data_IF_937823998094
#
_entry.id   IF_937823998094
#
_cell.length_a   1.000
_cell.length_b   1.000
_cell.length_c   1.000
_cell.angle_alpha   90.00
_cell.angle_beta   90.00
_cell.angle_gamma   90.00
#
_symmetry.space_group_name_H-M   'P 1'
#
loop_
_entity.id
_entity.type
_entity.pdbx_description
1 polymer ?
#
# COMPACT_ATOMS: atom_id res chain seq x y z
N UNK A 1 46.90 26.57 34.95
CA UNK A 1 47.30 26.07 33.92
C UNK A 1 47.07 24.33 34.18
N UNK A 2 47.70 24.14 35.21
CA UNK A 2 47.33 22.47 35.55
C UNK A 2 45.67 22.56 35.71
N UNK A 3 44.78 23.25 36.17
CA UNK A 3 42.66 23.03 35.54
C UNK A 3 42.83 23.46 34.36
N UNK A 4 43.19 24.00 33.34
CA UNK A 4 42.86 23.89 31.88
C UNK A 4 43.48 22.29 31.65
N UNK A 5 44.49 21.97 31.55
CA UNK A 5 44.70 20.12 31.29
C UNK A 5 43.67 19.04 31.58
N UNK A 6 43.60 19.59 32.58
CA UNK A 6 42.21 18.36 33.31
C UNK A 6 40.88 18.61 32.99
N UNK A 7 40.50 19.97 32.42
CA UNK A 7 39.02 19.91 31.57
C UNK A 7 39.67 19.44 30.33
N UNK A 8 40.36 19.65 29.70
CA UNK A 8 40.56 19.16 28.15
C UNK A 8 40.86 17.72 27.91
N UNK A 9 41.29 16.82 28.98
CA UNK A 9 41.49 15.52 29.11
C UNK A 9 39.78 14.80 29.64
N UNK A 10 38.84 15.63 30.13
CA UNK A 10 38.09 15.09 30.36
C UNK A 10 37.17 15.13 28.95
N UNK A 11 37.22 16.36 28.34
CA UNK A 11 36.52 16.41 27.06
C UNK A 11 36.78 15.41 26.10
N UNK A 12 38.10 14.52 26.21
CA UNK A 12 38.51 13.62 25.31
C UNK A 12 37.99 12.32 25.82
N UNK A 13 37.61 12.17 26.81
CA UNK A 13 37.12 10.99 27.29
C UNK A 13 35.88 11.09 26.91
N UNK A 14 34.73 11.77 26.77
CA UNK A 14 33.46 11.93 26.54
C UNK A 14 32.75 11.87 24.91
N UNK A 15 34.35 11.96 24.23
CA UNK A 15 34.38 12.07 22.79
C UNK A 15 34.29 10.26 22.15
N UNK A 16 35.29 9.22 23.21
CA UNK A 16 35.33 7.84 23.08
C UNK A 16 34.49 7.05 23.06
N UNK A 17 32.87 7.37 23.05
CA UNK A 17 32.27 6.25 23.54
C UNK A 17 30.75 6.89 22.39
N UNK A 18 31.44 6.27 21.26
CA UNK A 18 30.22 6.54 19.86
C UNK A 18 29.51 4.91 19.31
N UNK A 19 28.42 4.69 19.29
CA UNK A 19 27.67 3.71 18.83
C UNK A 19 27.94 2.31 18.52
N UNK A 20 27.17 1.79 19.94
CA UNK A 20 26.95 0.14 20.05
C UNK A 20 26.29 -0.15 18.54
N UNK A 21 26.62 -1.38 17.33
CA UNK A 21 26.29 -1.70 16.83
C UNK A 21 24.61 -1.81 16.34
N UNK A 22 24.20 -0.86 16.02
CA UNK A 22 22.85 -0.95 14.89
C UNK A 22 23.10 -2.15 14.10
N UNK A 23 22.05 -3.03 13.61
CA UNK A 23 22.55 -3.78 12.21
C UNK A 23 22.54 -3.11 11.03
N UNK A 24 23.24 -3.04 10.03
CA UNK A 24 23.65 -2.24 9.27
C UNK A 24 22.24 -2.37 8.56
N UNK A 25 22.14 -1.72 7.48
CA UNK A 25 21.48 -1.48 6.25
C UNK A 25 21.22 -2.83 5.49
N UNK A 26 20.39 -3.51 5.44
CA UNK A 26 20.62 -4.67 4.29
C UNK A 26 21.16 -4.42 2.78
N UNK A 27 21.78 -4.87 2.27
CA UNK A 27 22.43 -4.97 1.75
C UNK A 27 21.90 -4.76 0.68
N UNK A 28 22.47 -3.53 -0.54
CA UNK A 28 21.36 -3.59 -1.84
C UNK A 28 21.64 -4.70 -2.70
N UNK A 29 20.23 -4.85 -3.09
CA UNK A 29 19.78 -6.23 -4.04
C UNK A 29 21.15 -6.22 -5.41
N UNK A 30 21.77 -7.87 -5.53
CA UNK A 30 22.82 -8.00 -6.18
C UNK A 30 22.03 -7.49 -7.61
N UNK A 31 22.82 -7.11 -8.32
CA UNK A 31 22.59 -6.47 -9.92
C UNK A 31 22.80 -7.37 -10.84
N UNK A 32 22.94 -8.94 -10.34
CA UNK A 32 23.18 -9.81 -11.30
C UNK A 32 21.91 -10.65 -11.50
N UNK A 33 21.04 -10.14 -10.80
CA UNK A 33 19.48 -11.08 -10.84
C UNK A 33 18.37 -10.46 -10.81
N UNK A 34 18.09 -9.60 -11.43
CA UNK A 34 17.21 -8.19 -10.74
C UNK A 34 16.55 -7.86 -12.43
N UNK A 35 15.68 -8.67 -13.03
CA UNK A 35 14.40 -8.47 -13.36
C UNK A 35 13.03 -8.00 -12.19
N UNK A 36 13.63 -6.89 -11.67
CA UNK A 36 13.13 -6.53 -10.44
C UNK A 36 11.36 -5.84 -10.95
N UNK A 37 10.60 -7.25 -10.67
CA UNK A 37 9.40 -7.04 -11.16
C UNK A 37 8.84 -5.55 -10.36
N UNK A 38 8.01 -4.95 -10.49
CA UNK A 38 7.14 -3.81 -9.82
C UNK A 38 6.98 -3.93 -8.03
N UNK A 39 6.86 -5.28 -7.81
CA UNK A 39 6.56 -5.93 -6.40
C UNK A 39 7.65 -5.90 -5.44
N UNK A 40 8.63 -6.17 -6.65
CA UNK A 40 10.01 -6.39 -5.63
C UNK A 40 10.65 -5.37 -5.08
N UNK A 41 10.35 -4.23 -6.16
CA UNK A 41 10.88 -2.32 -5.75
C UNK A 41 9.79 -2.49 -4.34
N UNK A 42 8.42 -2.52 -4.57
CA UNK A 42 7.60 -2.06 -3.40
C UNK A 42 8.04 -3.05 -2.00
N UNK A 43 8.11 -4.17 -1.82
CA UNK A 43 9.11 -5.09 -0.95
C UNK A 43 10.30 -4.55 -0.40
N UNK A 44 11.03 -4.27 -1.42
CA UNK A 44 12.22 -3.19 -0.81
C UNK A 44 11.86 -2.36 0.03
N UNK A 45 10.68 -1.06 -0.36
CA UNK A 45 10.49 -0.43 0.65
C UNK A 45 9.70 -1.10 1.93
N UNK A 46 8.99 -1.65 1.98
CA UNK A 46 8.32 -2.34 3.24
C UNK A 46 9.03 -3.10 3.82
N UNK A 47 10.70 -3.70 3.42
CA UNK A 47 11.35 -4.19 4.30
C UNK A 47 12.73 -3.77 4.97
N UNK A 48 12.47 -1.80 4.78
CA UNK A 48 13.15 -1.32 5.28
C UNK A 48 12.85 -0.55 6.79
N UNK A 49 12.84 -1.94 7.90
CA UNK A 49 12.43 -1.70 9.40
C UNK A 49 13.03 -0.51 9.46
N UNK A 50 11.85 0.19 10.10
CA UNK A 50 11.91 1.84 10.86
C UNK A 50 12.82 2.59 10.71
N UNK A 51 13.24 2.99 9.23
CA UNK A 51 14.37 3.66 8.76
C UNK A 51 13.67 5.05 9.34
N UNK A 52 15.28 5.86 10.27
CA UNK A 52 14.89 7.35 10.25
C UNK A 52 14.68 8.13 8.21
N UNK A 53 15.38 7.74 7.46
CA UNK A 53 15.38 7.71 6.22
C UNK A 53 15.18 5.84 5.20
N UNK A 54 14.55 6.44 4.03
CA UNK A 54 14.89 5.53 3.06
C UNK A 54 15.66 5.53 2.32
N UNK A 55 16.33 4.04 1.34
CA UNK A 55 17.17 4.59 0.48
C UNK A 55 16.29 4.69 -1.05
N UNK A 56 16.54 5.22 -2.08
CA UNK A 56 16.39 5.72 -3.32
C UNK A 56 16.44 4.31 -3.93
N UNK A 57 15.31 3.48 -4.65
CA UNK A 57 15.76 1.98 -5.53
C UNK A 57 16.10 2.36 -6.86
N UNK A 58 16.22 3.51 -7.49
CA UNK A 58 16.69 4.01 -8.31
C UNK A 58 15.50 4.61 -9.54
N UNK A 59 16.02 4.95 -10.53
CA UNK A 59 14.82 6.01 -11.98
C UNK A 59 14.94 4.48 -12.47
N UNK A 60 14.91 3.62 -12.69
CA UNK A 60 14.54 2.14 -13.74
C UNK A 60 13.45 2.31 -14.11
N UNK A 61 12.81 1.50 -14.93
CA UNK A 61 11.38 1.49 -15.66
C UNK A 61 10.88 0.21 -14.61
N UNK A 62 11.58 -0.70 -14.10
CA UNK A 62 11.39 -1.56 -12.65
C UNK A 62 10.94 -0.95 -11.70
N UNK A 63 11.26 -0.13 -11.25
CA UNK A 63 10.61 0.96 -10.11
C UNK A 63 9.09 2.02 -10.53
N UNK A 64 8.25 1.55 -9.70
CA UNK A 64 6.65 2.43 -9.90
C UNK A 64 6.81 3.54 -9.93
N UNK A 65 6.29 4.77 -10.62
CA UNK A 65 6.67 6.15 -10.83
C UNK A 65 6.82 6.84 -9.95
N UNK A 66 5.79 6.59 -8.45
CA UNK A 66 5.75 7.31 -7.26
C UNK A 66 6.99 6.71 -6.67
N UNK A 67 7.50 6.21 -6.94
CA UNK A 67 9.17 5.61 -6.26
C UNK A 67 10.33 5.79 -6.47
N UNK A 68 9.94 6.14 -7.86
CA UNK A 68 11.41 6.59 -8.68
C UNK A 68 12.11 7.83 -8.00
N UNK A 69 13.36 7.25 -7.42
CA UNK A 69 14.53 8.65 -6.77
C UNK A 69 15.60 7.41 -7.19
N UNK A 70 16.62 8.49 -6.87
CA UNK A 70 18.10 8.31 -7.29
C UNK A 70 18.59 7.50 -6.61
N UNK A 71 19.17 6.18 -6.91
CA UNK A 71 19.57 5.38 -5.81
C UNK A 71 20.86 5.43 -5.15
N UNK A 72 20.34 5.08 -3.67
CA UNK A 72 21.45 5.48 -2.68
C UNK A 72 20.82 6.79 -2.02
N UNK A 73 19.71 7.22 -2.59
CA UNK A 73 19.57 9.36 -2.05
C UNK A 73 18.51 8.71 -0.59
N UNK A 74 18.95 9.60 0.24
CA UNK A 74 18.10 9.84 1.31
C UNK A 74 16.69 10.46 1.71
N UNK A 75 16.10 9.19 2.17
CA UNK A 75 14.50 9.88 2.19
C UNK A 75 13.84 10.40 3.22
N UNK A 76 13.66 11.03 3.88
CA UNK A 76 13.18 11.16 5.26
C UNK A 76 11.76 10.55 5.48
N UNK A 77 11.63 9.65 6.61
CA UNK A 77 10.27 8.85 6.81
C UNK A 77 9.46 9.43 7.63
N UNK A 78 8.20 10.31 7.09
CA UNK A 78 7.21 10.60 7.56
C UNK A 78 6.57 9.56 8.46
N UNK A 79 5.94 9.34 9.79
CA UNK A 79 5.31 7.95 10.31
C UNK A 79 3.44 8.52 9.91
N UNK A 80 3.06 7.59 9.46
CA UNK A 80 1.84 7.53 9.39
C UNK A 80 0.79 7.04 10.16
N UNK A 81 -0.21 7.20 10.42
CA UNK A 81 -0.58 5.96 11.61
C UNK A 81 -1.98 5.14 10.72
N UNK A 82 -2.52 4.31 10.92
CA UNK A 82 -3.23 3.09 10.51
C UNK A 82 -4.59 4.02 9.83
N UNK A 83 -4.92 4.98 10.48
CA UNK A 83 -6.21 5.62 10.43
C UNK A 83 -6.00 6.74 9.36
N UNK A 84 -4.94 7.49 9.40
CA UNK A 84 -3.80 8.45 7.99
C UNK A 84 -3.81 7.41 6.69
N UNK A 85 -3.76 6.46 7.15
CA UNK A 85 -3.46 5.51 5.73
C UNK A 85 -4.39 5.01 5.13
N UNK A 86 -5.26 4.96 6.13
CA UNK A 86 -6.82 4.17 5.15
C UNK A 86 -7.67 5.21 4.69
N UNK A 87 -7.70 6.17 5.15
CA UNK A 87 -8.02 7.98 4.85
C UNK A 87 -7.45 8.33 3.65
N UNK A 88 -6.14 8.00 3.15
CA UNK A 88 -5.16 8.23 2.08
C UNK A 88 -5.69 7.74 1.40
N UNK A 89 -5.80 5.93 1.21
CA UNK A 89 -6.18 5.17 0.33
C UNK A 89 -7.48 5.67 0.17
N UNK A 90 -8.56 5.92 0.72
CA UNK A 90 -9.46 6.14 0.22
C UNK A 90 -9.69 7.26 -0.58
N UNK A 91 -8.95 8.28 0.39
CA UNK A 91 -8.94 9.65 -0.95
C UNK A 91 -7.96 9.46 -2.28
N UNK A 92 -7.42 8.42 -2.29
CA UNK A 92 -7.32 8.32 -4.09
C UNK A 92 -7.83 7.65 -4.56
N UNK A 93 -8.56 6.74 -4.03
CA UNK A 93 -9.84 6.10 -5.05
C UNK A 93 -10.52 6.88 -5.44
N UNK A 94 -11.49 7.69 -4.63
CA UNK A 94 -11.95 8.88 -4.89
C UNK A 94 -11.59 9.95 -5.81
N UNK A 95 -10.38 10.25 -5.12
CA UNK A 95 -9.85 11.30 -6.49
C UNK A 95 -9.54 10.57 -7.81
N UNK A 96 -9.54 9.43 -8.23
CA UNK A 96 -9.57 8.68 -9.46
C UNK A 96 -10.84 8.65 -9.78
N UNK A 97 -11.40 8.07 -9.49
CA UNK A 97 -12.85 8.23 -9.55
C UNK A 97 -13.65 9.53 -10.26
N UNK A 98 -13.04 10.39 -9.50
CA UNK A 98 -13.72 12.20 -9.71
C UNK A 98 -12.81 12.42 -11.21
N UNK A 99 -11.45 12.06 -11.45
CA UNK A 99 -10.75 11.98 -12.47
C UNK A 99 -10.95 12.07 -13.74
N UNK A 100 -11.53 9.93 -13.66
CA UNK A 100 -11.72 9.68 -14.37
C UNK A 100 -13.42 9.61 -15.20
N UNK A 101 -14.65 10.26 -14.15
CA UNK A 101 -15.52 10.62 -14.57
C UNK A 101 -15.39 12.19 -15.32
N UNK A 102 -14.20 12.82 -14.61
CA UNK A 102 -14.17 14.40 -15.39
C UNK A 102 -13.37 14.46 -16.77
N UNK A 103 -12.97 13.37 -16.96
CA UNK A 103 -11.87 13.24 -18.26
C UNK A 103 -12.72 12.27 -19.30
N UNK A 104 -13.56 11.21 -18.78
CA UNK A 104 -14.05 10.06 -19.64
C UNK A 104 -12.76 9.45 -20.21
N UNK A 105 -12.04 9.04 -19.26
CA UNK A 105 -10.89 8.13 -19.32
C UNK A 105 -10.30 7.83 -18.22
N UNK A 106 -9.84 5.91 -18.42
CA UNK A 106 -9.42 5.03 -17.43
C UNK A 106 -8.21 5.81 -17.39
N UNK A 107 -7.39 5.71 -15.80
CA UNK A 107 -6.12 5.45 -15.90
C UNK A 107 -5.73 4.54 -14.77
N UNK A 108 -4.52 3.61 -14.82
CA UNK A 108 -4.25 2.85 -13.77
C UNK A 108 -3.76 3.51 -12.83
N UNK A 109 -3.78 2.71 -11.48
CA UNK A 109 -3.69 3.18 -9.88
C UNK A 109 -1.99 3.81 -9.82
N UNK A 110 -1.26 2.60 -10.23
CA UNK A 110 0.38 3.26 -9.78
C UNK A 110 0.54 4.67 -11.04
N UNK A 111 0.14 4.66 -12.11
CA UNK A 111 0.11 5.95 -12.59
C UNK A 111 -0.61 7.12 -12.22
N UNK A 112 -1.98 7.22 -11.57
CA UNK A 112 -2.50 7.66 -11.04
C UNK A 112 -2.13 8.19 -9.47
N UNK A 113 -1.87 7.01 -9.02
CA UNK A 113 -1.28 7.34 -7.73
C UNK A 113 0.52 8.65 -7.76
N UNK A 114 1.02 8.45 -8.77
CA UNK A 114 2.07 9.07 -8.68
C UNK A 114 1.75 10.54 -9.01
N UNK A 115 0.82 10.88 -10.10
CA UNK A 115 0.19 12.02 -10.13
C UNK A 115 -0.20 12.53 -8.68
N UNK A 116 -1.45 12.31 -7.99
CA UNK A 116 -2.07 12.54 -7.00
C UNK A 116 -1.29 12.31 -5.77
N UNK A 117 0.08 12.18 -5.38
CA UNK A 117 1.06 12.23 -4.68
C UNK A 117 1.47 13.28 -4.96
N UNK A 118 1.87 13.54 -6.08
CA UNK A 118 2.62 15.05 -6.39
C UNK A 118 1.77 16.31 -6.18
N UNK A 119 0.96 16.01 -6.59
CA UNK A 119 -0.66 17.17 -6.38
C UNK A 119 -0.54 17.12 -4.95
N UNK A 120 -0.24 16.32 -3.71
CA UNK A 120 -1.07 16.37 -2.57
C UNK A 120 0.69 16.99 -1.72
N UNK A 121 1.65 16.36 -2.32
CA UNK A 121 2.64 17.01 -1.38
C UNK A 121 3.68 17.46 -1.85
N UNK A 122 3.58 17.81 -3.43
CA UNK A 122 4.46 18.74 -4.09
C UNK A 122 5.47 17.92 -5.23
N UNK A 123 5.74 18.73 -6.06
CA UNK A 123 6.92 17.97 -6.97
C UNK A 123 8.43 18.28 -6.22
N UNK A 124 8.96 16.83 -6.50
CA UNK A 124 10.23 16.67 -5.88
C UNK A 124 10.46 15.84 -4.84
N UNK A 125 11.40 16.55 -3.95
CA UNK A 125 11.93 15.20 -2.66
C UNK A 125 10.41 15.24 -1.59
N UNK A 126 9.83 15.75 -1.15
CA UNK A 126 8.81 16.28 -0.36
C UNK A 126 7.50 14.97 -0.70
N UNK A 127 8.05 14.78 -2.71
CA UNK A 127 6.40 13.83 -3.47
C UNK A 127 6.78 12.46 -2.80
N UNK A 128 8.43 12.27 -2.63
CA UNK A 128 8.89 10.84 -2.98
C UNK A 128 9.16 10.74 -1.83
N UNK A 129 9.60 11.30 -0.48
CA UNK A 129 9.31 11.18 0.66
C UNK A 129 7.83 10.69 1.28
N UNK A 130 7.21 11.34 1.02
CA UNK A 130 5.37 10.86 1.35
C UNK A 130 5.49 9.65 0.92
N UNK A 131 5.90 9.37 -0.87
CA UNK A 131 5.51 7.94 -1.31
C UNK A 131 6.29 6.96 -0.88
N UNK A 132 6.89 6.73 -0.57
CA UNK A 132 7.55 6.04 0.28
C UNK A 132 7.33 5.72 1.43
N UNK A 133 7.19 6.76 2.38
CA UNK A 133 6.35 6.74 3.75
C UNK A 133 5.12 5.92 3.91
N UNK A 134 4.13 6.58 2.79
CA UNK A 134 2.70 5.39 2.68
C UNK A 134 2.82 4.36 1.81
N UNK A 135 4.10 3.99 0.90
CA UNK A 135 4.30 2.42 0.84
C UNK A 135 4.38 1.91 2.08
N UNK A 136 5.56 2.34 3.08
CA UNK A 136 5.93 1.43 3.85
C UNK A 136 5.17 1.53 5.27
N UNK A 137 4.28 2.64 4.86
CA UNK A 137 3.34 2.01 6.05
C UNK A 137 1.81 1.15 5.60
N UNK A 138 1.73 1.14 4.32
CA UNK A 138 0.62 0.15 3.78
C UNK A 138 0.98 -1.11 4.22
N UNK A 139 2.60 -1.52 3.94
CA UNK A 139 2.70 -3.04 4.53
C UNK A 139 2.88 -3.33 5.39
N UNK A 140 2.92 -2.07 6.27
CA UNK A 140 2.85 -2.29 8.08
C UNK A 140 1.65 -2.29 8.45
N UNK A 141 0.08 -2.10 7.35
CA UNK A 141 -1.27 -2.56 8.05
C UNK A 141 -1.52 -3.33 6.95
N UNK A 142 -1.06 -4.71 6.38
CA UNK A 142 -1.35 -5.35 5.56
C UNK A 142 -2.23 -6.32 6.18
N UNK A 143 -2.62 -6.62 7.07
CA UNK A 143 -3.82 -6.97 7.84
C UNK A 143 -5.01 -6.45 7.32
N UNK A 144 -5.02 -5.14 7.15
CA UNK A 144 -6.72 -4.17 6.75
C UNK A 144 -6.36 -4.65 5.25
N UNK A 145 -7.66 -5.19 4.87
CA UNK A 145 -8.15 -5.79 3.46
C UNK A 145 -7.42 -4.27 2.13
N UNK A 146 -8.26 -3.44 2.57
CA UNK A 146 -7.71 -2.35 1.24
C UNK A 146 -6.79 -1.88 1.42
N UNK A 147 -5.68 -1.98 2.62
CA UNK A 147 -4.51 -1.74 2.42
C UNK A 147 -3.53 -2.69 1.34
N UNK A 148 -3.86 -4.22 1.65
CA UNK A 148 -3.38 -4.93 1.24
C UNK A 148 -3.47 -5.07 -0.53
N UNK A 149 -5.01 -4.52 -0.85
CA UNK A 149 -5.58 -4.72 -2.11
C UNK A 149 -4.89 -3.55 -2.44
N UNK A 150 -4.64 -2.45 -2.34
CA UNK A 150 -3.98 -1.16 -2.69
C UNK A 150 -2.53 -1.86 -3.25
N UNK A 151 -1.85 -2.36 -1.93
CA UNK A 151 -0.49 -2.19 -2.36
C UNK A 151 -0.55 -3.54 -3.78
N UNK A 152 -0.88 -4.97 -3.07
CA UNK A 152 -1.45 -5.83 -5.00
C UNK A 152 -1.34 -5.26 -6.22
N UNK A 153 -2.81 -4.27 -6.51
CA UNK A 153 -2.47 -3.13 -7.66
C UNK A 153 -1.91 -2.27 -7.77
N UNK A 154 -1.07 -1.58 -6.95
CA UNK A 154 -0.12 -0.48 -6.53
C UNK A 154 1.31 -1.71 -7.29
N UNK A 155 1.80 -2.49 -6.79
CA UNK A 155 2.61 -3.40 -7.32
C UNK A 155 2.40 -4.12 -8.87
N UNK A 156 0.99 -4.18 -9.60
CA UNK A 156 0.70 -4.97 -10.82
C UNK A 156 0.74 -6.34 -10.42
N UNK A 157 -0.03 -6.65 -9.70
CA UNK A 157 0.29 -7.98 -8.64
C UNK A 157 -1.59 -8.53 -8.84
N UNK A 158 -2.11 -7.46 -8.95
CA UNK A 158 -3.66 -7.36 -9.62
C UNK A 158 -4.22 -6.62 -9.68
N UNK A 159 -5.44 -6.87 -10.52
CA UNK A 159 -5.68 -5.73 -11.79
C UNK A 159 -6.66 -5.03 -11.00
N UNK A 160 -7.08 -3.73 -10.94
CA UNK A 160 -8.33 -3.20 -9.91
C UNK A 160 -9.43 -3.84 -10.10
N UNK A 161 -9.90 -4.46 -11.44
CA UNK A 161 -11.47 -5.11 -11.32
C UNK A 161 -11.80 -6.08 -10.26
N UNK A 162 -10.83 -6.10 -9.54
CA UNK A 162 -10.96 -6.81 -8.25
C UNK A 162 -12.20 -6.27 -7.27
N UNK A 163 -11.61 -4.56 -7.26
CA UNK A 163 -12.24 -4.05 -6.10
C UNK A 163 -14.02 -3.81 -6.17
N UNK A 164 -14.65 -3.68 -7.91
CA UNK A 164 -16.20 -4.14 -7.99
C UNK A 164 -16.22 -5.70 -8.24
N UNK A 165 -15.25 -6.89 -8.65
CA UNK A 165 -15.88 -7.81 -8.32
C UNK A 165 -15.91 -8.36 -6.59
N UNK A 166 -15.40 -7.68 -5.95
CA UNK A 166 -15.59 -7.64 -4.46
C UNK A 166 -16.88 -6.91 -3.86
N UNK A 167 -17.02 -5.40 -4.43
CA UNK A 167 -17.89 -5.09 -4.06
C UNK A 167 -19.75 -5.79 -4.44
N UNK A 168 -19.74 -6.37 -5.51
CA UNK A 168 -20.53 -6.83 -6.85
C UNK A 168 -20.76 -8.42 -5.83
N UNK A 169 -19.91 -8.94 -5.45
CA UNK A 169 -19.75 -10.24 -4.12
C UNK A 169 -20.37 -9.88 -2.93
N UNK A 170 -20.15 -9.20 -2.20
CA UNK A 170 -21.07 -8.42 -1.43
C UNK A 170 -22.32 -8.20 -1.49
N UNK A 171 -22.55 -7.51 -2.18
CA UNK A 171 -23.86 -6.66 -2.77
C UNK A 171 -24.67 -8.11 -2.98
N UNK A 172 -24.60 -9.17 -3.91
CA UNK A 172 -24.99 -10.93 -4.08
C UNK A 172 -25.10 -11.47 -3.00
N UNK A 173 -24.39 -11.70 -2.06
CA UNK A 173 -24.28 -12.48 -1.05
C UNK A 173 -25.61 -11.53 0.09
N UNK A 174 -25.49 -10.17 0.27
CA UNK A 174 -26.04 -9.37 1.24
C UNK A 174 -27.91 -9.74 0.76
N UNK A 175 -28.13 -9.49 -1.12
CA UNK A 175 -29.04 -9.86 -1.93
C UNK A 175 -29.79 -10.86 -1.55
N UNK A 176 -28.62 -11.93 -1.47
CA UNK A 176 -29.23 -13.67 -1.33
C UNK A 176 -29.75 -13.58 0.05
N UNK A 177 -29.07 -13.15 0.94
CA UNK A 177 -29.18 -13.03 2.32
C UNK A 177 -30.56 -12.73 3.09
N UNK A 178 -30.73 -11.65 2.21
CA UNK A 178 -31.92 -10.74 2.94
C UNK A 178 -33.12 -11.52 2.23
N UNK A 179 -32.78 -12.39 0.80
CA UNK A 179 -34.49 -12.46 -0.23
C UNK A 179 -34.64 -13.76 0.64
N UNK A 180 -33.60 -14.44 1.18
CA UNK A 180 -33.86 -15.42 1.77
C UNK A 180 -34.49 -15.42 3.33
N UNK A 181 -34.03 -14.34 3.84
CA UNK A 181 -34.54 -14.25 5.18
C UNK A 181 -35.69 -13.66 5.48
N UNK A 182 -36.20 -13.30 4.40
CA UNK A 182 -37.63 -12.35 3.97
C UNK A 182 -38.47 -13.79 3.76
N UNK A 183 -37.90 -14.60 2.67
CA UNK A 183 -38.64 -15.85 2.18
C UNK A 183 -39.08 -16.79 3.19
N UNK A 184 -38.37 -16.71 4.18
CA UNK A 184 -38.65 -17.71 5.55
C UNK A 184 -39.08 -17.14 6.81
N UNK A 185 -38.94 -15.62 6.59
CA UNK A 185 -39.51 -15.40 8.25
C UNK A 185 -40.80 -14.17 7.86
N UNK A 186 -41.19 -13.65 6.60
CA UNK A 186 -41.93 -12.74 6.06
C UNK A 186 -41.38 -12.03 6.67
N UNK A 187 -40.32 -11.58 7.33
CA UNK A 187 -39.85 -10.16 7.75
C UNK A 187 -37.99 -10.17 7.84
N UNK A 188 -37.16 -8.84 8.10
CA UNK A 188 -35.91 -9.17 8.01
C UNK A 188 -35.20 -9.63 9.69
N UNK A 189 -35.00 -10.74 9.86
CA UNK A 189 -34.65 -10.82 11.66
C UNK A 189 -33.18 -10.90 11.20
N UNK A 190 -32.48 -11.01 10.48
CA UNK A 190 -30.89 -11.41 10.50
C UNK A 190 -30.51 -12.65 10.49
N UNK A 191 -31.46 -13.52 10.79
CA UNK A 191 -30.99 -15.06 11.40
C UNK A 191 -31.60 -15.98 10.47
N UNK A 192 -31.09 -16.66 9.50
CA UNK A 192 -30.17 -18.07 8.48
C UNK A 192 -29.80 -19.17 9.45
N UNK A 193 -30.71 -19.76 9.07
CA UNK A 193 -29.86 -21.17 9.16
C UNK A 193 -28.21 -21.86 8.19
N UNK A 194 -27.29 -22.66 9.04
CA UNK A 194 -26.56 -22.48 8.53
C UNK A 194 -26.15 -23.41 6.92
N UNK A 195 -26.98 -24.10 6.37
CA UNK A 195 -27.61 -24.95 5.61
C UNK A 195 -27.87 -24.07 4.16
N UNK A 196 -28.81 -23.03 5.04
CA UNK A 196 -29.21 -21.88 3.77
C UNK A 196 -27.96 -20.45 3.11
N UNK A 197 -27.17 -20.36 4.45
CA UNK A 197 -26.65 -19.61 4.26
C UNK A 197 -25.38 -20.40 2.80
N UNK A 198 -25.34 -21.50 3.24
CA UNK A 198 -24.06 -22.11 2.38
C UNK A 198 -24.80 -22.55 1.27
N UNK A 199 -25.90 -22.87 0.47
CA UNK A 199 -26.84 -22.89 -0.38
C UNK A 199 -26.47 -21.61 -1.27
N UNK A 200 -26.71 -20.37 -0.29
CA UNK A 200 -26.56 -19.24 -0.86
C UNK A 200 -25.14 -18.95 -1.43
N UNK A 201 -24.06 -18.83 -0.80
CA UNK A 201 -22.78 -18.95 -1.39
C UNK A 201 -22.23 -19.88 -1.91
N UNK A 202 -22.54 -21.01 -2.23
CA UNK A 202 -22.45 -21.72 -3.74
C UNK A 202 -23.50 -21.30 -4.47
N UNK A 203 -24.43 -20.88 -4.77
CA UNK A 203 -24.84 -20.22 -6.09
C UNK A 203 -24.37 -18.78 -6.19
N UNK A 204 -23.77 -18.38 -5.13
CA UNK A 204 -23.53 -16.93 -5.96
C UNK A 204 -22.11 -16.67 -6.47
N UNK A 205 -21.16 -18.10 -5.50
CA UNK A 205 -19.87 -18.09 -6.26
C UNK A 205 -19.40 -19.02 -7.42
N UNK A 206 -20.87 -19.81 -7.79
CA UNK A 206 -20.11 -20.50 -8.94
C UNK A 206 -20.75 -19.77 -10.39
N UNK A 207 -21.77 -18.50 -9.92
CA UNK A 207 -22.57 -17.40 -10.80
C UNK A 207 -21.90 -16.68 -11.27
N UNK A 208 -20.13 -16.81 -11.02
CA UNK A 208 -18.96 -15.39 -10.81
C UNK A 208 -18.19 -16.24 -11.67
N UNK A 209 -18.22 -17.21 -12.16
CA UNK A 209 -17.21 -18.04 -12.72
C UNK A 209 -17.22 -17.90 -14.48
N UNK A 210 -18.51 -16.82 -15.07
CA UNK A 210 -18.85 -16.70 -16.27
C UNK A 210 -18.74 -14.82 -16.58
N UNK A 211 -17.43 -14.73 -17.08
CA UNK A 211 -17.36 -13.48 -17.25
C UNK A 211 -17.22 -14.19 -19.16
N UNK A 212 -17.48 -14.86 -19.60
CA UNK A 212 -16.96 -15.51 -21.17
C UNK A 212 -18.00 -15.02 -22.00
N UNK A 213 -19.20 -14.81 -21.62
CA UNK A 213 -20.39 -14.73 -22.30
C UNK A 213 -21.57 -13.82 -22.82
N UNK A 214 -20.56 -12.24 -22.06
CA UNK A 214 -21.64 -10.86 -22.34
C UNK A 214 -20.22 -9.82 -22.91
N UNK A 215 -19.49 -10.50 -23.78
CA UNK A 215 -18.95 -9.41 -24.77
C UNK A 215 -18.77 -10.29 -26.39
N UNK A 216 -19.56 -10.23 -26.90
CA UNK A 216 -19.57 -10.57 -28.72
C UNK A 216 -21.17 -9.39 -29.33
#
# INVERSE_FOLDING_TARGET
QQQQQQQQQQQQQQQGMTYSSAPGPPPPPDKGRLGLHLGAAIDCVIQQRRPEFFLGLGVGENVPACLRAELGSKLYWSPMDKAETEKLIMGVWNAKAKFERQFNFRVAIPEFFAVHIRQKYGTGPAGMEAAYSIVHSLGRNEEDPDCRTFLRILSLECDESVLPCQERLRVDLLSGFLKKDTMLNNVVTGWLRKGDIHAICEAVLTKSEDPAAAGA
#
